data_IF_550284466508
#
_entry.id   IF_550284466508
#
_cell.length_a   1.000
_cell.length_b   1.000
_cell.length_c   1.000
_cell.angle_alpha   90.00
_cell.angle_beta   90.00
_cell.angle_gamma   90.00
#
_symmetry.space_group_name_H-M   'P 1'
#
loop_
_entity.id
_entity.type
_entity.pdbx_description
1 polymer ?
#
# COMPACT_ATOMS: atom_id res chain seq x y z
N UNK A 1 0.28 13.13 -1.35
CA UNK A 1 1.12 12.56 -1.98
C UNK A 1 2.46 12.74 -2.68
N UNK A 2 3.33 12.36 -2.83
CA UNK A 2 4.29 13.04 -3.76
C UNK A 2 4.57 12.24 -4.98
N UNK A 3 5.13 12.86 -5.75
CA UNK A 3 5.03 12.18 -7.10
C UNK A 3 6.01 12.91 -7.79
N UNK A 4 6.84 12.09 -9.05
CA UNK A 4 7.60 12.54 -9.78
C UNK A 4 7.97 11.45 -11.21
N UNK A 5 8.38 11.79 -12.26
CA UNK A 5 8.35 11.19 -13.58
C UNK A 5 9.62 11.38 -13.46
N UNK A 6 10.05 9.85 -14.21
CA UNK A 6 11.20 9.52 -14.38
C UNK A 6 11.22 9.26 -16.09
N UNK A 7 11.68 9.90 -16.92
CA UNK A 7 11.43 9.76 -18.68
C UNK A 7 12.37 8.62 -18.75
N UNK A 8 12.26 8.06 -19.83
CA UNK A 8 13.08 7.32 -20.63
C UNK A 8 14.12 8.00 -21.45
N UNK A 9 15.45 6.96 -21.93
CA UNK A 9 16.41 7.57 -22.12
C UNK A 9 16.37 8.53 -23.87
N UNK A 10 14.87 7.84 -24.04
CA UNK A 10 14.36 8.42 -25.48
C UNK A 10 13.55 9.68 -25.46
N UNK A 11 13.08 10.01 -24.12
CA UNK A 11 12.09 10.90 -23.99
C UNK A 11 10.56 10.70 -24.38
N UNK A 12 10.11 9.23 -24.98
CA UNK A 12 9.21 8.80 -25.59
C UNK A 12 8.39 8.58 -24.19
N UNK A 13 8.81 7.86 -23.03
CA UNK A 13 7.72 7.75 -22.21
C UNK A 13 8.54 8.24 -20.73
N UNK A 14 7.68 7.78 -19.86
CA UNK A 14 7.99 8.22 -18.59
C UNK A 14 7.50 6.77 -17.55
N UNK A 15 8.34 6.69 -16.61
CA UNK A 15 7.98 5.85 -15.41
C UNK A 15 7.36 7.01 -13.71
N UNK A 16 5.89 7.03 -13.88
CA UNK A 16 5.31 7.73 -12.38
C UNK A 16 5.57 7.17 -11.26
N UNK A 17 6.65 7.68 -10.72
CA UNK A 17 6.84 7.14 -8.79
C UNK A 17 5.59 7.85 -8.24
N UNK A 18 5.05 6.94 -7.00
CA UNK A 18 4.13 7.84 -6.32
C UNK A 18 4.55 7.44 -4.80
N UNK A 19 4.97 8.76 -4.50
CA UNK A 19 5.15 8.31 -3.00
C UNK A 19 4.51 9.29 -1.87
N UNK A 20 4.64 8.60 -0.46
CA UNK A 20 4.18 8.97 0.61
C UNK A 20 5.19 9.21 1.72
N UNK A 21 4.86 10.70 2.43
CA UNK A 21 5.70 10.79 3.46
C UNK A 21 5.29 10.17 4.73
N UNK A 22 6.42 9.86 5.14
CA UNK A 22 5.96 9.31 6.84
C UNK A 22 4.38 9.82 7.59
N UNK A 23 3.69 8.91 7.56
CA UNK A 23 2.40 9.31 8.33
C UNK A 23 2.16 8.35 9.84
N UNK A 24 1.64 8.91 10.60
CA UNK A 24 1.70 8.22 12.15
C UNK A 24 0.11 8.85 12.02
N UNK A 25 -1.14 7.61 12.92
CA UNK A 25 -1.57 7.67 13.48
C UNK A 25 -2.56 8.16 12.78
N UNK A 26 -2.90 8.03 11.32
CA UNK A 26 -3.89 8.32 10.59
C UNK A 26 -5.35 7.21 10.23
N UNK A 27 -6.37 7.61 9.96
CA UNK A 27 -7.28 6.37 9.91
C UNK A 27 -6.98 5.99 8.48
N UNK A 28 -6.66 5.00 8.87
CA UNK A 28 -6.37 3.88 7.39
C UNK A 28 -7.47 3.93 5.93
N UNK A 29 -8.86 3.91 6.84
CA UNK A 29 -9.85 4.04 5.57
C UNK A 29 -10.03 4.87 4.67
N UNK A 30 -9.73 6.09 5.51
CA UNK A 30 -9.31 7.67 4.91
C UNK A 30 -8.50 7.51 4.11
N UNK A 31 -7.00 7.39 4.60
CA UNK A 31 -6.03 7.26 3.71
C UNK A 31 -5.19 6.38 2.78
N UNK A 32 -5.81 5.26 2.85
CA UNK A 32 -6.05 4.26 1.35
C UNK A 32 -6.61 5.13 0.39
N UNK A 33 -8.38 5.41 0.62
CA UNK A 33 -9.49 5.74 -0.28
C UNK A 33 -9.15 7.26 -0.70
N UNK A 34 -8.01 8.18 -0.20
CA UNK A 34 -8.03 9.07 -0.34
C UNK A 34 -6.77 9.09 -1.68
N UNK A 35 -5.56 8.09 -1.22
CA UNK A 35 -4.30 7.93 -1.53
C UNK A 35 -5.20 7.44 -3.15
N UNK A 36 -5.27 5.91 -3.23
CA UNK A 36 -5.92 5.39 -4.72
C UNK A 36 -6.55 6.47 -5.09
N UNK A 37 -7.65 7.46 -4.35
CA UNK A 37 -8.31 8.61 -5.56
C UNK A 37 -6.73 9.55 -6.04
N UNK A 38 -6.62 10.14 -5.34
CA UNK A 38 -5.29 10.82 -6.08
C UNK A 38 -4.45 10.40 -6.71
N UNK A 39 -3.99 9.08 -6.53
CA UNK A 39 -2.96 8.38 -7.62
C UNK A 39 -3.69 8.06 -8.80
N UNK A 40 -5.23 7.99 -9.40
CA UNK A 40 -5.72 7.51 -10.60
C UNK A 40 -6.03 8.85 -10.85
N UNK A 41 -6.34 9.92 -10.15
CA UNK A 41 -6.96 11.43 -10.63
C UNK A 41 -5.38 11.37 -11.63
N UNK A 42 -4.38 11.10 -11.47
CA UNK A 42 -3.35 12.03 -12.04
C UNK A 42 -2.66 10.49 -12.72
N UNK A 43 -2.87 10.01 -12.70
CA UNK A 43 -2.70 8.80 -13.56
C UNK A 43 -3.44 8.32 -15.14
N UNK A 44 -5.18 9.22 -14.66
CA UNK A 44 -5.94 9.54 -15.47
C UNK A 44 -5.50 10.56 -16.15
N UNK A 45 -5.32 11.53 -15.85
CA UNK A 45 -4.31 12.93 -16.61
C UNK A 45 -3.18 12.53 -17.33
N UNK A 46 -2.56 12.03 -16.49
CA UNK A 46 -0.79 11.21 -17.87
C UNK A 46 -1.75 10.55 -19.16
N UNK A 47 -2.22 9.22 -18.91
CA UNK A 47 -2.96 8.95 -19.80
C UNK A 47 -3.74 9.36 -20.82
N UNK A 48 -4.93 10.67 -20.08
CA UNK A 48 -5.04 11.39 -21.67
C UNK A 48 -4.35 12.24 -22.03
N UNK A 49 -3.47 12.69 -21.01
CA UNK A 49 -2.08 14.06 -21.78
C UNK A 49 -1.30 12.96 -23.02
N UNK A 50 -1.22 11.73 -22.69
CA UNK A 50 -0.37 11.09 -23.79
C UNK A 50 -1.08 11.47 -25.23
N UNK A 51 -2.22 11.00 -25.43
CA UNK A 51 -3.12 10.65 -26.12
C UNK A 51 -3.95 11.86 -27.15
N UNK A 52 -4.20 12.64 -25.91
CA UNK A 52 -4.59 14.23 -26.36
C UNK A 52 -4.25 15.42 -25.49
N UNK A 53 -3.11 15.87 -25.77
CA UNK A 53 -2.38 16.79 -25.31
C UNK A 53 -3.55 18.61 -24.83
N UNK A 54 -4.05 18.47 -26.35
CA UNK A 54 -4.45 20.10 -26.42
C UNK A 54 -5.50 19.31 -25.41
N UNK A 55 -6.56 19.14 -25.15
CA UNK A 55 -8.03 18.94 -24.71
C UNK A 55 -7.44 18.59 -23.41
N UNK A 56 -6.25 17.63 -22.74
CA UNK A 56 -6.15 17.87 -21.81
C UNK A 56 -5.58 18.91 -20.86
N UNK A 57 -5.07 19.66 -21.59
CA UNK A 57 -4.65 21.31 -21.50
C UNK A 57 -5.89 22.12 -20.76
N UNK A 58 -6.49 22.19 -21.25
CA UNK A 58 -7.75 22.83 -21.03
C UNK A 58 -9.06 22.40 -19.93
N UNK A 59 -8.68 21.08 -19.29
CA UNK A 59 -9.44 20.20 -17.65
C UNK A 59 -8.29 20.49 -16.82
N UNK A 60 -9.19 20.77 -16.00
CA UNK A 60 -8.62 21.07 -14.58
C UNK A 60 -8.84 19.61 -13.76
N UNK A 61 -8.00 20.30 -12.68
CA UNK A 61 -7.62 18.74 -11.19
C UNK A 61 -9.05 18.28 -11.24
N UNK A 62 -10.23 19.28 -11.53
CA UNK A 62 -11.48 18.96 -10.46
C UNK A 62 -12.12 17.81 -11.25
N UNK A 63 -12.35 17.87 -13.00
CA UNK A 63 -12.38 16.95 -13.86
C UNK A 63 -11.71 15.51 -13.18
N UNK A 64 -10.62 15.41 -13.43
CA UNK A 64 -10.38 13.93 -13.06
C UNK A 64 -10.54 13.62 -11.69
N UNK A 65 -10.57 14.54 -10.65
CA UNK A 65 -11.01 13.92 -9.72
C UNK A 65 -12.28 13.48 -9.68
N UNK A 66 -13.03 14.31 -9.74
CA UNK A 66 -14.71 13.68 -10.53
C UNK A 66 -15.42 12.45 -10.98
N UNK A 67 -13.81 12.40 -12.05
CA UNK A 67 -13.87 11.13 -12.53
C UNK A 67 -13.49 10.28 -12.41
N UNK A 68 -12.85 9.98 -11.52
CA UNK A 68 -12.42 9.26 -11.18
C UNK A 68 -12.99 8.62 -9.38
N UNK A 69 -13.63 9.50 -9.09
CA UNK A 69 -15.18 9.12 -8.16
C UNK A 69 -15.77 8.25 -8.60
N UNK A 70 -16.49 8.79 -10.24
CA UNK A 70 -17.37 7.50 -10.38
C UNK A 70 -16.59 6.64 -10.68
N UNK A 71 -15.47 6.88 -11.50
CA UNK A 71 -15.16 4.77 -11.76
C UNK A 71 -14.63 4.29 -10.48
N UNK A 72 -14.46 4.96 -8.90
CA UNK A 72 -14.27 3.89 -8.01
C UNK A 72 -15.50 3.90 -6.93
N UNK A 73 -16.66 4.69 -7.78
CA UNK A 73 -17.80 3.83 -7.30
C UNK A 73 -18.31 2.22 -6.62
N UNK A 74 -18.68 1.87 -5.31
CA UNK A 74 -18.31 0.17 -5.17
C UNK A 74 -16.98 -0.42 -5.09
N UNK A 75 -15.92 0.49 -5.58
CA UNK A 75 -14.57 -0.38 -5.66
C UNK A 75 -14.20 -0.13 -4.40
N UNK A 76 -14.16 0.06 -3.19
CA UNK A 76 -13.91 0.54 -1.62
C UNK A 76 -15.26 -0.53 -0.80
N UNK A 77 -16.13 -0.78 -1.53
CA UNK A 77 -17.21 -1.14 -0.86
C UNK A 77 -16.65 -2.89 -0.72
N UNK A 78 -16.13 -3.33 -1.58
CA UNK A 78 -15.68 -4.81 -1.94
C UNK A 78 -14.71 -5.48 -1.20
N UNK A 79 -13.61 -4.59 -0.28
CA UNK A 79 -12.77 -4.78 0.70
C UNK A 79 -13.43 -4.67 2.26
N UNK A 80 -14.87 -3.71 1.75
CA UNK A 80 -15.89 -4.01 3.59
C UNK A 80 -16.57 -5.13 3.48
N UNK A 81 -16.86 -5.66 2.33
CA UNK A 81 -17.67 -7.02 2.47
C UNK A 81 -16.73 -8.31 1.88
N UNK A 82 -15.39 -8.25 2.36
CA UNK A 82 -14.21 -9.39 1.84
C UNK A 82 -14.26 -10.11 3.43
N UNK A 83 -14.97 -10.75 3.13
CA UNK A 83 -14.73 -11.62 4.24
C UNK A 83 -13.10 -12.35 4.91
N UNK A 84 -12.52 -12.09 5.97
CA UNK A 84 -11.41 -11.86 6.52
C UNK A 84 -11.48 -13.45 7.37
N UNK A 85 -10.77 -14.15 7.49
CA UNK A 85 -10.61 -15.46 8.44
C UNK A 85 -10.56 -15.18 9.99
N UNK A 86 -11.25 -15.70 10.65
CA UNK A 86 -11.33 -15.31 12.10
C UNK A 86 -10.34 -15.23 13.02
N UNK A 87 -8.73 -16.28 12.69
CA UNK A 87 -7.57 -16.27 13.26
C UNK A 87 -6.85 -14.86 13.59
N UNK A 88 -7.30 -13.70 12.16
CA UNK A 88 -6.84 -12.72 11.75
C UNK A 88 -7.77 -11.77 12.52
N UNK A 89 -8.79 -11.70 12.63
CA UNK A 89 -9.11 -11.17 13.77
C UNK A 89 -9.39 -11.24 15.31
N UNK A 90 -9.00 -12.64 15.94
CA UNK A 90 -7.95 -12.86 16.80
C UNK A 90 -6.92 -12.49 17.27
N UNK A 91 -6.33 -12.38 16.46
CA UNK A 91 -4.86 -11.77 16.18
C UNK A 91 -4.73 -10.11 16.50
N UNK A 92 -5.56 -9.10 16.06
CA UNK A 92 -5.70 -7.89 16.66
C UNK A 92 -6.41 -8.26 18.28
N UNK A 93 -6.96 -8.85 18.71
CA UNK A 93 -7.22 -9.11 20.12
C UNK A 93 -5.96 -9.66 21.57
N UNK A 94 -4.86 -10.31 20.94
CA UNK A 94 -4.11 -10.42 21.82
C UNK A 94 -2.67 -10.50 21.35
N UNK A 95 -2.05 -10.21 22.58
CA UNK A 95 -1.03 -9.35 22.81
C UNK A 95 0.32 -10.29 22.92
N UNK A 96 -0.12 -11.68 23.11
CA UNK A 96 0.70 -12.91 23.60
C UNK A 96 1.78 -13.52 22.23
N UNK A 97 2.54 -13.03 21.88
CA UNK A 97 3.73 -13.92 20.75
C UNK A 97 3.84 -15.54 20.51
N UNK A 98 3.20 -16.00 21.61
CA UNK A 98 2.86 -17.40 21.27
C UNK A 98 1.89 -18.02 20.56
N UNK A 99 0.47 -17.03 20.97
CA UNK A 99 -0.65 -17.01 20.63
C UNK A 99 -0.58 -16.58 19.03
N UNK A 100 0.14 -15.65 18.97
CA UNK A 100 0.09 -15.07 17.41
C UNK A 100 0.92 -15.87 16.47
N UNK A 101 1.73 -16.43 16.76
CA UNK A 101 2.74 -17.43 16.10
C UNK A 101 1.69 -18.59 15.92
N UNK A 102 0.79 -18.95 16.63
CA UNK A 102 -0.44 -20.25 16.60
C UNK A 102 -1.33 -19.77 15.84
N UNK A 103 -1.62 -18.34 15.54
CA UNK A 103 -3.23 -18.18 14.96
C UNK A 103 -2.67 -17.72 13.37
N UNK A 104 -0.99 -17.33 13.21
CA UNK A 104 -0.74 -17.48 11.78
C UNK A 104 -0.21 -18.60 11.27
N UNK A 105 -0.05 -19.68 12.04
CA UNK A 105 0.75 -21.12 11.04
C UNK A 105 -0.41 -21.45 9.94
N UNK A 106 0.35 -21.20 9.06
CA UNK A 106 -0.22 -22.05 7.98
C UNK A 106 -1.28 -21.17 7.08
N UNK A 107 -1.49 -19.76 7.79
CA UNK A 107 -2.34 -18.76 7.32
C UNK A 107 -1.92 -18.04 5.91
N UNK A 108 -2.63 -17.74 4.79
CA UNK A 108 -1.95 -16.97 3.65
C UNK A 108 -3.30 -15.98 3.81
N UNK A 109 -3.08 -14.70 3.11
CA UNK A 109 -3.93 -13.36 2.89
C UNK A 109 -2.92 -12.70 1.41
N UNK A 110 -4.55 -12.65 0.82
CA UNK A 110 -4.47 -11.91 -0.63
C UNK A 110 -4.97 -10.21 0.09
N UNK A 111 -4.41 -9.96 -1.13
CA UNK A 111 -4.16 -8.26 -0.88
C UNK A 111 -6.28 -7.42 -0.94
N UNK A 112 -7.21 -8.27 -1.31
CA UNK A 112 -8.55 -7.98 -0.76
C UNK A 112 -8.65 -8.37 0.66
N UNK A 113 -8.33 -9.13 0.97
CA UNK A 113 -8.55 -9.83 2.80
C UNK A 113 -7.54 -9.20 3.45
N UNK A 114 -5.82 -8.91 2.61
CA UNK A 114 -5.40 -7.80 3.72
C UNK A 114 -5.62 -6.53 3.86
N UNK A 115 -6.34 -5.79 2.80
CA UNK A 115 -7.16 -4.21 3.39
C UNK A 115 -8.36 -4.02 3.68
N UNK A 116 -9.14 -5.63 3.68
CA UNK A 116 -10.01 -5.47 4.18
C UNK A 116 -9.65 -5.83 6.16
N UNK A 117 -8.65 -6.45 6.35
CA UNK A 117 -8.00 -6.25 7.84
C UNK A 117 -8.02 -5.32 8.39
N UNK A 118 -7.42 -4.29 7.54
CA UNK A 118 -6.94 -3.47 7.67
C UNK A 118 -7.89 -2.13 8.20
N UNK A 119 -9.04 -2.33 7.28
CA UNK A 119 -10.12 -1.50 7.11
C UNK A 119 -11.16 -1.86 9.06
N UNK A 120 -11.49 -2.96 8.86
CA UNK A 120 -11.95 -3.66 10.09
C UNK A 120 -11.11 -3.48 11.21
N UNK A 121 -9.88 -3.45 11.52
CA UNK A 121 -8.70 -3.25 12.52
C UNK A 121 -9.48 -1.42 13.02
N UNK A 122 -9.67 -0.81 12.17
CA UNK A 122 -9.89 0.94 12.60
C UNK A 122 -11.12 0.59 12.89
N UNK A 123 -12.33 -0.04 12.07
CA UNK A 123 -13.89 0.23 12.59
C UNK A 123 -14.12 -0.29 13.60
N UNK A 124 -13.77 -1.40 13.92
CA UNK A 124 -14.06 -2.89 14.88
C UNK A 124 -13.03 -2.35 16.02
N UNK A 125 -11.55 -2.18 16.01
CA UNK A 125 -11.33 -2.04 16.96
C UNK A 125 -10.19 -0.71 17.29
N UNK A 126 -10.76 0.62 16.43
CA UNK A 126 -10.09 1.41 16.11
C UNK A 126 -8.19 1.54 16.27
N UNK A 127 -7.58 1.13 15.72
CA UNK A 127 -6.34 0.71 15.29
C UNK A 127 -6.43 1.78 14.11
N UNK A 128 -5.13 2.72 14.22
CA UNK A 128 -4.35 3.57 13.14
C UNK A 128 -3.38 3.04 12.51
N UNK A 129 -3.20 3.37 11.32
CA UNK A 129 -2.32 3.16 10.33
C UNK A 129 -1.27 4.58 10.79
N UNK A 130 0.31 3.67 10.44
CA UNK A 130 1.48 4.25 11.02
C UNK A 130 2.32 4.02 9.42
N UNK A 131 2.89 4.67 8.34
CA UNK A 131 3.63 4.23 7.33
C UNK A 131 5.13 4.82 7.44
N UNK A 132 6.00 3.73 8.08
CA UNK A 132 7.31 4.34 8.53
C UNK A 132 8.54 3.88 7.79
N UNK A 133 9.22 5.07 6.89
CA UNK A 133 10.20 4.35 6.41
C UNK A 133 11.30 4.39 7.27
N UNK A 134 11.96 2.87 7.45
CA UNK A 134 12.80 2.56 8.03
C UNK A 134 14.17 2.39 7.29
N UNK A 135 15.09 3.11 7.23
CA UNK A 135 16.86 3.33 6.55
C UNK A 135 17.37 2.38 7.53
N UNK A 136 17.42 1.28 7.69
CA UNK A 136 18.08 0.23 7.96
C UNK A 136 19.70 0.90 6.98
N UNK A 137 20.96 1.66 7.86
CA UNK A 137 21.95 1.42 7.30
C UNK A 137 22.59 0.18 7.88
N UNK A 138 23.36 -0.39 6.97
CA UNK A 138 23.81 -1.55 7.38
C UNK A 138 25.14 -1.03 7.78
N UNK A 139 25.00 -0.88 9.38
CA UNK A 139 26.31 -0.84 10.16
C UNK A 139 27.65 -1.61 9.16
N UNK A 140 28.71 -1.72 9.31
CA UNK A 140 29.93 -2.29 8.75
C UNK A 140 29.85 -3.72 9.15
N UNK A 141 29.85 -4.47 8.54
CA UNK A 141 29.56 -6.30 8.18
C UNK A 141 30.18 -7.01 9.44
N UNK A 142 30.60 -6.53 10.54
CA UNK A 142 31.69 -7.34 10.69
C UNK A 142 31.15 -7.44 12.59
N UNK A 143 30.12 -6.30 12.84
CA UNK A 143 30.06 -6.59 14.35
C UNK A 143 27.93 -6.33 14.46
N UNK A 144 27.97 -7.74 15.43
CA UNK A 144 26.94 -7.94 16.11
C UNK A 144 25.51 -8.53 15.30
N UNK A 145 25.41 -9.61 15.81
CA UNK A 145 23.89 -10.71 15.35
C UNK A 145 22.55 -9.63 15.53
N UNK A 146 22.01 -9.79 14.37
CA UNK A 146 20.65 -9.27 13.74
C UNK A 146 19.32 -9.86 14.80
N UNK A 147 18.54 -8.88 14.89
CA UNK A 147 17.51 -9.62 15.37
C UNK A 147 16.69 -10.83 14.68
N UNK A 148 16.34 -11.56 15.47
CA UNK A 148 15.82 -12.98 14.55
C UNK A 148 15.04 -13.01 13.71
N UNK A 149 14.06 -11.91 13.17
CA UNK A 149 13.01 -11.40 12.43
C UNK A 149 13.69 -10.97 10.89
N UNK A 150 15.10 -10.85 10.78
CA UNK A 150 15.85 -10.63 9.16
C UNK A 150 17.00 -12.24 9.54
N UNK A 151 16.22 -13.01 9.88
CA UNK A 151 16.93 -14.60 9.51
C UNK A 151 15.97 -15.56 8.11
N UNK A 152 15.89 -14.88 7.15
CA UNK A 152 15.62 -15.61 6.02
C UNK A 152 16.89 -16.93 6.13
N UNK A 153 16.00 -18.01 6.53
CA UNK A 153 16.54 -19.02 6.09
C UNK A 153 17.67 -19.21 4.58
N UNK A 154 18.71 -19.23 4.51
CA UNK A 154 18.97 -19.06 3.35
C UNK A 154 18.58 -21.06 3.02
N UNK A 155 17.63 -21.22 2.20
CA UNK A 155 18.04 -21.92 1.23
C UNK A 155 18.93 -22.20 0.04
N UNK A 156 20.15 -22.31 0.07
CA UNK A 156 20.76 -23.31 -0.55
C UNK A 156 21.53 -22.81 -2.06
N UNK A 157 22.03 -21.99 -2.46
CA UNK A 157 22.91 -21.85 -3.64
C UNK A 157 23.70 -22.94 -4.08
N UNK A 158 23.32 -23.66 -5.16
CA UNK A 158 24.25 -23.78 -6.26
C UNK A 158 23.72 -25.69 -6.49
N UNK A 159 23.06 -25.85 -7.53
CA UNK A 159 24.31 -26.63 -8.34
C UNK A 159 22.78 -27.37 -9.89
N UNK A 160 23.34 -26.70 -10.93
CA UNK A 160 24.40 -27.42 -11.59
C UNK A 160 24.36 -25.83 -13.00
#
# INVERSE_FOLDING_TARGET
>A
MNTEKIFDENGRGFTRVFSTDKVELVNPVKYYKTFELEKRAISLRDLLYAKYPFLTSQLDDNFFVKKVEEMLVGFFEKFEQTKVHDNFIQLLKTTQKKNQEALLKGMTLNPDELMSLIFKSYNDFGFYTANIFLKIYLMDWKAKNYPNFFILKKMEQFTN
#
